data_IF_479073635869
#
_entry.id   IF_479073635869
#
_cell.length_a   1.000
_cell.length_b   1.000
_cell.length_c   1.000
_cell.angle_alpha   90.00
_cell.angle_beta   90.00
_cell.angle_gamma   90.00
#
_symmetry.space_group_name_H-M   'P 1'
#
loop_
_entity.id
_entity.type
_entity.pdbx_description
1 polymer ?
#
# COMPACT_ATOMS: atom_id res chain seq x y z
N UNK A 1 -103.79 -44.62 -5.25
CA UNK A 1 -102.45 -44.18 -5.04
C UNK A 1 -101.96 -44.40 -3.81
N UNK A 2 -100.47 -44.98 -3.58
CA UNK A 2 -100.40 -45.34 -2.18
C UNK A 2 -99.24 -44.31 -2.08
N UNK A 3 -99.31 -44.47 -0.31
CA UNK A 3 -98.46 -43.11 -0.14
C UNK A 3 -96.77 -44.06 0.25
N UNK A 4 -96.14 -44.21 -0.50
CA UNK A 4 -94.53 -44.19 0.17
C UNK A 4 -94.06 -43.08 0.96
N UNK A 5 -94.25 -43.67 1.83
CA UNK A 5 -93.05 -43.00 3.29
C UNK A 5 -92.11 -43.12 3.19
N UNK A 6 -91.58 -41.56 2.62
CA UNK A 6 -89.61 -41.62 3.12
C UNK A 6 -89.52 -41.69 4.18
N UNK A 7 -88.74 -42.91 4.22
CA UNK A 7 -88.01 -43.03 5.67
C UNK A 7 -86.57 -42.56 5.63
N UNK A 8 -85.89 -41.51 6.79
CA UNK A 8 -84.95 -40.87 6.81
C UNK A 8 -83.98 -42.08 6.57
N UNK A 9 -82.51 -41.83 6.38
CA UNK A 9 -81.89 -42.63 6.63
C UNK A 9 -81.45 -43.32 8.34
N UNK A 10 -81.70 -42.20 9.08
CA UNK A 10 -81.39 -41.98 10.57
C UNK A 10 -82.59 -43.13 11.12
N UNK A 11 -83.99 -43.14 10.74
CA UNK A 11 -84.74 -43.98 10.73
C UNK A 11 -84.54 -45.60 10.07
N UNK A 12 -84.11 -45.19 9.26
CA UNK A 12 -83.59 -46.89 8.41
C UNK A 12 -82.44 -47.44 9.05
N UNK A 13 -81.40 -46.89 9.77
CA UNK A 13 -80.50 -47.21 10.57
C UNK A 13 -81.02 -47.55 11.86
N UNK A 14 -82.32 -46.90 12.32
CA UNK A 14 -83.24 -47.00 13.87
C UNK A 14 -83.89 -48.72 13.59
N UNK A 15 -84.28 -48.85 12.26
CA UNK A 15 -85.17 -50.21 11.99
C UNK A 15 -83.78 -51.46 12.21
N UNK A 16 -83.21 -50.98 11.11
CA UNK A 16 -82.30 -52.25 11.17
C UNK A 16 -81.43 -52.82 12.33
N UNK A 17 -81.08 -51.27 12.90
CA UNK A 17 -81.06 -51.50 14.35
C UNK A 17 -81.36 -52.23 15.35
N UNK A 18 -82.76 -52.39 15.27
CA UNK A 18 -83.31 -52.78 16.14
C UNK A 18 -84.04 -54.15 15.93
N UNK A 19 -83.45 -54.80 14.62
CA UNK A 19 -83.98 -55.70 13.91
C UNK A 19 -82.23 -56.99 14.33
N UNK A 20 -82.53 -57.77 15.24
CA UNK A 20 -81.31 -58.28 15.39
C UNK A 20 -80.83 -59.51 14.26
N UNK A 21 -79.65 -59.39 13.84
CA UNK A 21 -79.18 -59.86 12.51
C UNK A 21 -80.05 -61.52 12.44
N UNK A 22 -80.45 -62.29 11.61
CA UNK A 22 -80.90 -63.37 11.58
C UNK A 22 -79.68 -64.37 11.93
N UNK A 23 -80.24 -65.29 12.97
CA UNK A 23 -78.95 -66.17 13.21
C UNK A 23 -78.57 -67.48 11.72
N UNK A 24 -77.25 -67.02 11.52
CA UNK A 24 -76.51 -67.90 10.35
C UNK A 24 -76.87 -69.40 10.62
N UNK A 25 -77.47 -69.94 9.19
CA UNK A 25 -77.76 -71.36 9.23
C UNK A 25 -76.36 -71.70 9.29
N UNK A 26 -76.48 -73.34 10.03
CA UNK A 26 -75.32 -74.23 9.93
C UNK A 26 -74.81 -74.04 8.18
N UNK A 27 -75.56 -74.18 6.98
CA UNK A 27 -74.85 -73.89 6.02
C UNK A 27 -74.26 -72.33 5.63
N UNK A 28 -74.84 -71.52 6.25
CA UNK A 28 -74.52 -70.25 5.74
C UNK A 28 -73.05 -69.92 6.59
N UNK A 29 -72.56 -70.60 7.89
CA UNK A 29 -71.66 -70.69 8.74
C UNK A 29 -70.60 -71.35 8.16
N UNK A 30 -70.54 -72.53 7.26
CA UNK A 30 -70.31 -72.98 6.75
C UNK A 30 -69.36 -72.51 5.31
N UNK A 31 -70.36 -72.06 5.04
CA UNK A 31 -70.05 -71.54 3.71
C UNK A 31 -69.46 -70.27 3.98
N UNK A 32 -69.80 -69.41 4.74
CA UNK A 32 -68.70 -68.72 5.32
C UNK A 32 -67.02 -69.03 5.85
N UNK A 33 -66.98 -70.11 6.28
CA UNK A 33 -65.80 -70.48 6.68
C UNK A 33 -64.72 -71.05 5.66
N UNK A 34 -65.95 -71.69 4.44
CA UNK A 34 -64.94 -71.90 2.99
C UNK A 34 -65.30 -70.59 2.25
N UNK A 35 -65.66 -69.50 2.20
CA UNK A 35 -65.69 -68.51 1.90
C UNK A 35 -64.24 -67.53 2.55
N UNK A 36 -63.74 -68.09 3.94
CA UNK A 36 -62.97 -67.40 4.48
C UNK A 36 -61.41 -67.91 4.45
N UNK A 37 -61.48 -69.45 4.19
CA UNK A 37 -60.86 -70.60 3.79
C UNK A 37 -60.41 -70.33 2.45
N UNK A 38 -61.38 -70.02 1.65
CA UNK A 38 -60.81 -69.08 -0.04
C UNK A 38 -60.29 -67.74 -0.07
N UNK A 39 -60.67 -66.97 -0.02
CA UNK A 39 -60.03 -65.50 0.53
C UNK A 39 -58.79 -65.57 1.26
N UNK A 40 -58.65 -65.95 1.93
CA UNK A 40 -57.06 -66.43 2.87
C UNK A 40 -55.70 -66.85 1.65
N UNK A 41 -56.75 -68.36 1.07
CA UNK A 41 -55.52 -68.71 -0.23
C UNK A 41 -55.28 -67.71 -1.34
N UNK A 42 -56.49 -67.17 -1.36
CA UNK A 42 -56.58 -65.80 -2.91
C UNK A 42 -55.93 -64.96 -2.28
N UNK A 43 -55.58 -64.32 -1.35
CA UNK A 43 -54.80 -63.65 -0.72
C UNK A 43 -53.45 -63.68 -0.56
N UNK A 44 -52.91 -64.78 -0.84
CA UNK A 44 -51.70 -65.75 -1.09
C UNK A 44 -51.21 -66.12 -2.43
N UNK A 45 -52.10 -65.93 -3.29
CA UNK A 45 -51.11 -65.89 -5.23
C UNK A 45 -50.85 -64.22 -5.47
N UNK A 46 -49.96 -64.96 -6.02
CA UNK A 46 -48.93 -63.62 -6.54
C UNK A 46 -49.47 -63.27 -8.27
N UNK A 47 -50.52 -63.71 -8.65
CA UNK A 47 -51.07 -63.61 -10.10
C UNK A 47 -52.68 -63.23 -10.32
N UNK A 48 -53.08 -62.76 -8.99
CA UNK A 48 -54.54 -62.10 -9.15
C UNK A 48 -54.50 -60.71 -9.17
N UNK A 49 -55.14 -60.09 -10.42
CA UNK A 49 -54.99 -58.48 -10.77
C UNK A 49 -54.75 -57.54 -9.89
N UNK A 50 -55.27 -58.20 -8.35
CA UNK A 50 -55.06 -56.84 -7.27
C UNK A 50 -53.99 -57.31 -6.71
N UNK A 51 -52.75 -58.08 -6.81
CA UNK A 51 -51.84 -58.47 -6.23
C UNK A 51 -50.71 -58.22 -7.32
N UNK A 52 -51.14 -58.85 -9.26
CA UNK A 52 -49.97 -57.74 -9.82
C UNK A 52 -50.46 -56.38 -9.70
N UNK A 53 -51.44 -55.46 -9.61
CA UNK A 53 -51.73 -53.98 -9.37
C UNK A 53 -50.97 -53.86 -8.04
N UNK A 54 -50.98 -54.11 -6.90
CA UNK A 54 -49.76 -53.86 -5.71
C UNK A 54 -48.77 -54.35 -5.87
N UNK A 55 -48.01 -55.19 -7.28
CA UNK A 55 -47.05 -55.27 -7.00
C UNK A 55 -46.11 -54.37 -8.21
N UNK A 56 -47.05 -53.97 -8.76
CA UNK A 56 -46.81 -52.96 -9.95
C UNK A 56 -46.27 -51.09 -9.31
N UNK A 57 -47.30 -51.18 -8.08
CA UNK A 57 -47.64 -49.73 -7.41
C UNK A 57 -46.49 -49.74 -6.77
N UNK A 58 -46.32 -50.94 -5.82
CA UNK A 58 -45.04 -51.23 -5.03
C UNK A 58 -44.03 -50.76 -5.93
N UNK A 59 -43.87 -51.42 -7.34
CA UNK A 59 -42.57 -51.38 -8.01
C UNK A 59 -42.35 -49.64 -8.51
N UNK A 60 -43.13 -49.17 -8.31
CA UNK A 60 -43.22 -47.63 -8.92
C UNK A 60 -42.68 -46.87 -7.86
N UNK A 61 -43.02 -46.88 -6.62
CA UNK A 61 -43.08 -46.51 -5.27
C UNK A 61 -41.12 -47.12 -4.94
N UNK A 62 -41.27 -48.38 -5.13
CA UNK A 62 -39.86 -48.72 -4.90
C UNK A 62 -38.79 -47.87 -5.71
N UNK A 63 -38.97 -47.47 -7.60
CA UNK A 63 -38.32 -46.86 -8.04
C UNK A 63 -38.08 -45.34 -7.83
N UNK A 64 -39.40 -44.72 -6.99
CA UNK A 64 -39.28 -43.31 -7.19
C UNK A 64 -38.43 -43.28 -5.44
N UNK A 65 -38.64 -43.95 -4.64
CA UNK A 65 -37.74 -43.98 -3.88
C UNK A 65 -36.78 -44.48 -3.98
N UNK A 66 -35.70 -45.18 -5.04
CA UNK A 66 -34.47 -45.10 -5.09
C UNK A 66 -34.33 -43.66 -6.20
N UNK A 67 -34.74 -43.31 -7.06
CA UNK A 67 -34.28 -41.92 -7.69
C UNK A 67 -34.45 -40.76 -6.65
N UNK A 68 -35.39 -40.24 -5.77
CA UNK A 68 -35.01 -39.76 -4.47
C UNK A 68 -33.56 -40.33 -3.82
N UNK A 69 -33.26 -41.22 -3.46
CA UNK A 69 -31.95 -41.70 -2.82
C UNK A 69 -31.12 -41.39 -3.64
N UNK A 70 -31.06 -41.32 -4.92
CA UNK A 70 -29.57 -40.96 -5.47
C UNK A 70 -29.98 -39.32 -5.88
N UNK A 71 -31.37 -38.57 -5.35
CA UNK A 71 -30.89 -36.66 -6.01
C UNK A 71 -30.26 -36.66 -4.39
N UNK A 72 -31.08 -37.15 -3.32
CA UNK A 72 -30.32 -37.18 -2.28
C UNK A 72 -28.97 -37.20 -1.88
N UNK A 73 -28.33 -38.02 -2.42
CA UNK A 73 -26.92 -38.51 -2.83
C UNK A 73 -26.35 -37.29 -3.38
N UNK A 74 -26.56 -36.92 -4.49
CA UNK A 74 -26.48 -36.18 -5.19
C UNK A 74 -26.17 -34.52 -4.38
N UNK A 75 -27.45 -34.02 -3.92
CA UNK A 75 -27.57 -33.22 -3.05
C UNK A 75 -26.16 -32.92 -2.09
N UNK A 76 -25.98 -34.20 -1.26
CA UNK A 76 -25.14 -34.47 -0.30
C UNK A 76 -23.67 -34.08 -0.70
N UNK A 77 -22.82 -34.73 -2.11
CA UNK A 77 -22.50 -34.67 -2.26
C UNK A 77 -21.88 -33.06 -3.17
N UNK A 78 -22.67 -32.77 -3.60
CA UNK A 78 -22.99 -31.26 -4.16
C UNK A 78 -22.93 -30.37 -3.17
N UNK A 79 -23.26 -30.26 -1.90
CA UNK A 79 -23.21 -29.67 -0.83
C UNK A 79 -21.68 -29.57 0.13
N UNK A 80 -21.26 -31.22 -0.50
CA UNK A 80 -19.64 -30.95 0.15
C UNK A 80 -18.67 -30.59 -0.84
N UNK A 81 -18.72 -30.73 -1.80
CA UNK A 81 -18.18 -30.10 -3.41
C UNK A 81 -18.26 -28.30 -2.90
N UNK A 82 -19.12 -28.02 -2.68
CA UNK A 82 -19.81 -26.37 -2.43
C UNK A 82 -19.02 -25.94 -1.02
N UNK A 83 -19.09 -26.95 0.09
CA UNK A 83 -18.14 -26.42 1.30
C UNK A 83 -16.92 -26.43 1.28
N UNK A 84 -16.39 -27.43 0.41
CA UNK A 84 -14.84 -27.92 0.22
C UNK A 84 -14.31 -26.62 -0.73
N UNK A 85 -15.28 -25.96 -1.58
CA UNK A 85 -14.82 -24.93 -2.61
C UNK A 85 -14.67 -23.49 -1.68
N UNK A 86 -16.19 -23.25 -0.98
CA UNK A 86 -15.79 -22.19 0.57
C UNK A 86 -14.70 -22.34 1.45
N UNK A 87 -14.52 -23.52 2.12
CA UNK A 87 -13.42 -23.72 3.16
C UNK A 87 -12.44 -23.11 1.81
N UNK A 88 -11.50 -24.12 1.16
CA UNK A 88 -10.79 -23.34 0.05
C UNK A 88 -10.52 -22.04 -0.12
N UNK A 89 -11.40 -21.26 -0.69
CA UNK A 89 -11.70 -19.75 -0.82
C UNK A 89 -11.18 -19.23 0.58
N UNK A 90 -12.32 -19.30 1.51
CA UNK A 90 -11.45 -18.64 2.70
C UNK A 90 -9.96 -18.96 3.03
N UNK A 91 -9.60 -20.21 3.05
CA UNK A 91 -7.88 -20.51 3.42
C UNK A 91 -7.40 -19.45 2.54
N UNK A 92 -7.41 -19.26 1.15
CA UNK A 92 -6.69 -18.51 0.00
C UNK A 92 -6.84 -17.24 0.60
N UNK A 93 -7.93 -16.49 1.31
CA UNK A 93 -8.01 -15.19 1.09
C UNK A 93 -7.30 -14.85 3.01
N UNK A 94 -7.36 -16.03 3.97
CA UNK A 94 -7.25 -15.91 5.17
C UNK A 94 -5.38 -15.99 4.73
N UNK A 95 -4.73 -16.81 3.98
CA UNK A 95 -3.45 -16.75 3.51
C UNK A 95 -3.01 -15.06 2.79
N UNK A 96 -3.80 -14.81 1.56
CA UNK A 96 -3.51 -13.54 1.32
C UNK A 96 -3.46 -12.51 2.23
N UNK A 97 -4.77 -12.57 3.40
CA UNK A 97 -4.83 -11.34 4.04
C UNK A 97 -3.36 -11.44 5.17
N UNK A 98 -2.70 -12.73 5.55
CA UNK A 98 -1.78 -12.71 6.60
C UNK A 98 -0.26 -12.31 5.76
N UNK A 99 -0.09 -12.73 4.20
CA UNK A 99 1.04 -12.30 3.41
C UNK A 99 1.27 -10.79 3.38
N UNK A 100 -0.24 -10.17 3.44
CA UNK A 100 -0.03 -8.63 3.14
C UNK A 100 -0.01 -8.27 4.51
N UNK A 101 0.48 -8.94 5.47
CA UNK A 101 0.75 -8.09 7.16
C UNK A 101 2.36 -7.73 6.65
N UNK A 102 2.69 -6.78 7.35
CA UNK A 102 4.09 -5.82 6.97
C UNK A 102 5.40 -6.62 7.80
N UNK A 103 5.12 -7.65 8.26
CA UNK A 103 5.89 -8.84 8.93
C UNK A 103 6.36 -9.98 7.63
N UNK A 104 5.12 -9.84 7.18
CA UNK A 104 4.94 -10.78 6.43
C UNK A 104 6.11 -10.18 4.96
N UNK A 105 5.69 -9.00 4.69
CA UNK A 105 5.92 -8.55 3.46
C UNK A 105 7.23 -8.16 4.05
N UNK A 106 8.32 -8.08 5.19
CA UNK A 106 9.27 -7.67 5.65
C UNK A 106 10.15 -8.96 5.26
N UNK A 107 9.46 -10.41 5.71
CA UNK A 107 10.05 -11.24 5.76
C UNK A 107 10.17 -11.99 3.91
N UNK A 108 9.04 -11.67 3.25
CA UNK A 108 9.53 -11.56 1.46
C UNK A 108 10.70 -10.77 1.52
N UNK A 109 10.69 -9.41 1.65
CA UNK A 109 12.03 -9.12 1.28
C UNK A 109 13.58 -9.39 1.31
N UNK A 110 13.37 -9.90 2.74
CA UNK A 110 14.40 -10.52 2.72
C UNK A 110 14.69 -11.95 2.21
N UNK A 111 13.88 -12.95 1.94
CA UNK A 111 13.90 -14.09 0.90
C UNK A 111 14.09 -13.31 -0.78
N UNK A 112 13.75 -12.54 -1.12
CA UNK A 112 14.17 -11.40 -2.12
C UNK A 112 15.68 -11.42 -2.13
N UNK A 113 16.09 -10.92 -1.02
CA UNK A 113 17.68 -9.99 -0.94
C UNK A 113 18.43 -11.67 -0.99
N UNK A 114 18.04 -12.82 -0.12
CA UNK A 114 18.90 -14.08 -0.21
C UNK A 114 18.85 -14.98 -1.13
N UNK A 115 17.84 -14.44 -2.09
CA UNK A 115 17.91 -15.10 -3.39
C UNK A 115 18.80 -14.05 -4.39
N UNK A 116 18.92 -12.79 -4.29
CA UNK A 116 19.45 -12.14 -5.16
C UNK A 116 21.44 -12.24 -4.76
N UNK A 117 21.33 -12.14 -3.53
CA UNK A 117 22.59 -12.58 -2.99
C UNK A 117 23.13 -13.63 -3.40
N UNK A 118 22.28 -14.75 -3.55
CA UNK A 118 22.78 -16.28 -3.96
C UNK A 118 23.15 -15.87 -5.70
N UNK A 119 22.44 -15.30 -6.53
CA UNK A 119 22.39 -15.50 -8.03
C UNK A 119 23.88 -14.73 -7.92
N UNK A 120 24.02 -13.51 -7.32
CA UNK A 120 25.09 -12.49 -7.33
C UNK A 120 26.55 -13.45 -6.92
N UNK A 121 26.48 -14.34 -6.17
CA UNK A 121 27.56 -15.54 -5.88
C UNK A 121 28.24 -16.20 -7.53
N UNK A 122 27.18 -16.79 -8.15
CA UNK A 122 26.63 -17.19 -9.23
C UNK A 122 27.63 -15.85 -10.31
N UNK A 123 26.73 -15.33 -10.14
CA UNK A 123 27.60 -14.14 -11.39
C UNK A 123 29.15 -14.00 -11.66
N UNK A 124 29.74 -13.65 -10.07
CA UNK A 124 30.81 -13.72 -9.92
C UNK A 124 31.78 -14.79 -10.14
N UNK A 125 31.22 -16.21 -10.14
CA UNK A 125 31.91 -17.41 -10.53
C UNK A 125 31.63 -17.19 -11.91
N UNK A 126 31.05 -17.32 -12.69
CA UNK A 126 30.27 -17.27 -14.31
C UNK A 126 31.51 -16.11 -15.04
N UNK A 127 31.65 -15.03 -14.14
CA UNK A 127 32.20 -13.71 -15.04
C UNK A 127 33.81 -14.05 -14.70
N UNK A 128 34.30 -14.64 -13.57
CA UNK A 128 35.93 -15.35 -13.45
C UNK A 128 36.34 -16.53 -14.51
N UNK A 129 35.04 -17.47 -14.98
CA UNK A 129 35.49 -18.29 -16.16
C UNK A 129 35.18 -17.35 -17.24
N UNK A 130 34.46 -16.76 -17.61
CA UNK A 130 34.65 -15.84 -18.62
C UNK A 130 35.80 -15.33 -18.76
N UNK A 131 36.45 -14.18 -18.00
CA UNK A 131 37.92 -13.95 -17.56
C UNK A 131 39.15 -15.18 -18.05
N UNK A 132 38.60 -16.33 -17.16
CA UNK A 132 39.98 -16.74 -17.76
C UNK A 132 39.65 -18.13 -19.23
N UNK A 133 38.34 -18.05 -19.92
CA UNK A 133 38.49 -18.20 -20.80
C UNK A 133 38.98 -17.20 -21.96
N UNK A 134 38.66 -16.01 -21.87
CA UNK A 134 39.23 -14.86 -22.60
C UNK A 134 40.85 -14.54 -22.23
N UNK A 135 41.35 -14.86 -21.28
CA UNK A 135 42.60 -15.09 -21.10
C UNK A 135 43.67 -16.13 -21.84
N UNK A 136 42.46 -17.47 -22.11
CA UNK A 136 42.81 -18.84 -22.49
C UNK A 136 43.18 -18.41 -24.46
N UNK A 137 42.02 -17.48 -24.51
CA UNK A 137 42.06 -17.13 -25.79
C UNK A 137 43.24 -15.92 -26.05
N UNK A 138 43.33 -15.33 -25.61
CA UNK A 138 44.34 -13.98 -26.05
C UNK A 138 45.66 -14.77 -26.03
N UNK A 139 46.14 -15.68 -24.82
CA UNK A 139 47.23 -16.76 -24.81
C UNK A 139 47.60 -17.35 -25.70
N UNK A 140 46.52 -17.81 -26.62
CA UNK A 140 46.46 -18.89 -27.76
C UNK A 140 46.85 -17.68 -29.41
N UNK A 141 45.82 -16.56 -29.35
CA UNK A 141 46.24 -15.70 -30.05
C UNK A 141 47.43 -14.96 -30.18
N UNK A 142 48.04 -14.88 -28.96
CA UNK A 142 49.62 -14.12 -29.00
C UNK A 142 50.34 -14.87 -29.52
N UNK A 143 50.50 -16.63 -29.22
CA UNK A 143 50.96 -17.46 -29.87
C UNK A 143 51.30 -17.71 -31.37
N UNK A 144 49.92 -17.53 -31.60
CA UNK A 144 49.79 -17.66 -32.95
C UNK A 144 50.67 -16.43 -33.90
N UNK A 145 50.53 -15.10 -33.45
CA UNK A 145 50.23 -14.05 -33.89
C UNK A 145 52.27 -13.96 -33.83
N UNK A 146 52.78 -14.77 -32.61
CA UNK A 146 53.98 -14.89 -32.40
C UNK A 146 55.06 -15.73 -33.58
N UNK A 147 53.94 -16.93 -33.74
CA UNK A 147 54.32 -17.87 -34.84
C UNK A 147 54.36 -17.11 -36.30
N UNK A 148 53.20 -16.27 -36.73
CA UNK A 148 53.11 -15.87 -37.86
C UNK A 148 54.37 -15.12 -38.13
N UNK A 149 54.81 -14.01 -37.23
CA UNK A 149 56.28 -13.14 -37.02
C UNK A 149 56.98 -13.92 -37.11
N UNK A 150 57.58 -15.19 -36.56
CA UNK A 150 59.04 -15.03 -36.62
C UNK A 150 58.73 -15.89 -38.11
N UNK A 151 57.53 -16.65 -39.05
CA UNK A 151 57.48 -17.11 -40.16
C UNK A 151 57.67 -16.10 -41.24
N UNK A 152 57.70 -14.88 -41.27
CA UNK A 152 57.48 -13.75 -41.74
C UNK A 152 58.69 -13.55 -41.74
N UNK A 153 59.61 -13.71 -40.67
CA UNK A 153 60.89 -13.06 -40.49
C UNK A 153 62.03 -14.03 -41.42
N UNK A 154 61.21 -15.55 -41.09
CA UNK A 154 62.60 -16.65 -41.54
C UNK A 154 62.20 -16.10 -43.51
N UNK A 155 60.78 -16.34 -44.15
CA UNK A 155 61.04 -16.09 -45.23
C UNK A 155 61.48 -14.57 -45.82
N UNK A 156 61.75 -13.62 -44.73
CA UNK A 156 62.37 -12.48 -45.21
C UNK A 156 64.00 -12.08 -44.82
N UNK A 157 64.61 -13.63 -44.55
CA UNK A 157 65.55 -13.94 -44.05
C UNK A 157 66.60 -14.67 -45.68
N UNK A 158 65.16 -15.15 -45.80
CA UNK A 158 65.35 -15.98 -46.96
C UNK A 158 65.63 -15.30 -48.58
N UNK A 159 64.83 -14.45 -48.93
CA UNK A 159 64.49 -13.45 -49.83
C UNK A 159 66.12 -13.17 -49.56
N UNK A 160 66.66 -12.00 -48.52
CA UNK A 160 67.74 -11.26 -47.96
C UNK A 160 68.89 -12.24 -48.72
N UNK A 161 68.87 -13.68 -48.62
CA UNK A 161 69.55 -15.22 -48.79
C UNK A 161 69.88 -14.69 -50.10
N UNK A 162 68.87 -15.05 -51.11
CA UNK A 162 68.71 -15.02 -52.65
C UNK A 162 69.62 -13.70 -52.97
N UNK A 163 68.34 -12.56 -52.57
CA UNK A 163 68.95 -10.96 -53.42
C UNK A 163 71.06 -11.10 -52.87
N UNK A 164 70.72 -11.56 -52.04
CA UNK A 164 72.66 -11.42 -51.41
C UNK A 164 73.35 -12.48 -52.78
N UNK A 165 73.19 -13.26 -52.79
CA UNK A 165 73.46 -14.51 -53.92
C UNK A 165 73.46 -14.17 -55.48
N UNK A 166 72.26 -13.29 -55.83
CA UNK A 166 72.29 -12.73 -57.22
C UNK A 166 73.16 -11.53 -57.29
N UNK A 167 73.47 -10.35 -56.32
CA UNK A 167 73.94 -9.73 -56.20
C UNK A 167 75.42 -10.13 -56.79
N UNK A 168 75.90 -11.07 -55.69
CA UNK A 168 77.40 -11.53 -56.00
C UNK A 168 77.27 -12.45 -56.97
N UNK A 169 76.45 -13.02 -57.49
CA UNK A 169 76.70 -13.55 -59.01
C UNK A 169 76.75 -12.65 -60.27
N UNK A 170 75.96 -11.43 -59.92
CA UNK A 170 76.34 -10.55 -60.67
C UNK A 170 77.67 -9.70 -60.80
N UNK A 171 77.79 -9.08 -59.98
CA UNK A 171 79.47 -8.86 -59.09
C UNK A 171 80.48 -9.50 -59.88
N UNK A 172 80.08 -10.99 -59.68
CA UNK A 172 81.36 -11.80 -60.84
C UNK A 172 81.26 -11.39 -62.02
N UNK A 173 79.82 -11.68 -63.04
CA UNK A 173 80.11 -11.00 -64.11
C UNK A 173 79.91 -9.87 -64.68
N UNK A 174 79.79 -8.83 -63.93
CA UNK A 174 80.65 -7.60 -64.24
C UNK A 174 81.95 -7.41 -64.12
N UNK A 175 82.62 -8.06 -63.30
CA UNK A 175 84.25 -8.68 -63.18
C UNK A 175 84.28 -8.92 -64.55
N UNK A 176 83.83 -10.11 -65.06
CA UNK A 176 84.49 -11.05 -66.10
C UNK A 176 83.83 -10.31 -67.29
N UNK A 177 83.47 -9.26 -67.31
CA UNK A 177 83.19 -8.40 -68.52
C UNK A 177 83.95 -7.19 -68.62
N UNK A 178 84.14 -7.14 -67.22
CA UNK A 178 85.13 -5.87 -66.96
C UNK A 178 87.08 -6.00 -67.08
N UNK A 179 87.17 -7.18 -67.00
CA UNK A 179 88.49 -8.44 -68.00
C UNK A 179 88.38 -8.79 -69.28
N UNK A 180 87.30 -9.01 -69.57
CA UNK A 180 86.71 -9.18 -70.99
C UNK A 180 87.32 -7.45 -71.93
N UNK A 181 86.65 -6.40 -71.28
CA UNK A 181 86.69 -5.45 -72.06
C UNK A 181 88.10 -4.99 -71.62
N UNK A 182 88.89 -4.75 -70.74
CA UNK A 182 90.18 -5.01 -70.55
C UNK A 182 91.21 -5.90 -71.62
N UNK A 183 91.04 -6.86 -71.67
CA UNK A 183 92.22 -7.60 -72.79
C UNK A 183 91.68 -7.42 -73.90
N UNK A 184 90.32 -7.17 -74.48
CA UNK A 184 89.76 -6.37 -75.97
C UNK A 184 90.75 -5.05 -75.79
N UNK A 185 90.92 -4.25 -75.01
CA UNK A 185 91.44 -3.48 -75.20
C UNK A 185 92.69 -2.98 -75.25
N UNK A 186 93.64 -4.06 -74.28
CA UNK A 186 94.84 -4.43 -74.33
C UNK A 186 95.31 -5.35 -76.07
N UNK A 187 94.70 -5.82 -76.60
CA UNK A 187 94.32 -6.45 -77.69
C UNK A 187 94.15 -5.26 -79.01
N UNK A 188 93.43 -4.57 -79.05
CA UNK A 188 93.67 -3.12 -80.05
C UNK A 188 94.84 -2.27 -79.82
N UNK A 189 95.46 -2.18 -78.37
CA UNK A 189 96.55 -1.85 -78.49
C UNK A 189 97.57 -2.31 -78.86
N UNK A 190 97.81 -3.28 -78.98
CA UNK A 190 98.74 -4.05 -79.58
C UNK A 190 98.55 -4.21 -80.86
N UNK A 191 97.28 -3.91 -81.43
CA UNK A 191 97.39 -4.17 -83.10
C UNK A 191 97.55 -2.87 -83.67
N UNK A 192 97.41 -1.76 -83.04
CA UNK A 192 97.36 -0.39 -82.98
C UNK A 192 99.20 -0.28 -82.82
N UNK A 193 99.45 -0.64 -81.99
CA UNK A 193 101.37 -0.80 -82.02
C UNK A 193 101.86 -1.77 -83.12
N UNK A 194 101.37 -2.64 -83.82
CA UNK A 194 101.51 -2.87 -84.79
C UNK A 194 101.66 -2.67 -86.36
N UNK A 195 100.54 -2.06 -85.90
CA UNK A 195 100.24 -1.67 -87.25
C UNK A 195 100.77 -0.09 -87.24
N UNK A 196 101.40 0.68 -85.99
CA UNK A 196 102.86 1.85 -86.02
C UNK A 196 103.84 1.45 -86.51
N UNK A 197 103.86 0.26 -85.81
CA UNK A 197 105.34 -0.44 -86.54
C UNK A 197 105.64 -0.46 -88.18
N UNK A 198 104.34 -0.90 -88.35
CA UNK A 198 104.15 -1.53 -89.89
C UNK A 198 103.91 0.24 -90.72
N UNK A 199 103.29 1.43 -89.61
CA UNK A 199 103.22 2.48 -90.54
C UNK A 199 104.75 3.63 -90.35
N UNK A 200 105.92 3.05 -89.63
CA UNK A 200 106.89 3.85 -89.19
C UNK A 200 107.67 3.22 -90.36
N UNK A 201 107.42 1.87 -90.52
CA UNK A 201 108.40 1.34 -91.73
C UNK A 201 107.82 2.06 -93.26
N UNK A 202 106.55 2.10 -93.26
CA UNK A 202 106.34 2.79 -94.42
C UNK A 202 106.53 4.44 -94.84
N UNK A 203 106.60 5.37 -93.75
CA UNK A 203 107.23 6.72 -93.53
C UNK A 203 108.29 6.60 -93.74
N UNK A 204 109.48 5.50 -92.98
CA UNK A 204 110.59 5.67 -93.31
C UNK A 204 110.93 5.26 -94.89
N UNK A 205 110.03 4.72 -95.71
CA UNK A 205 110.04 4.70 -96.94
C UNK A 205 109.69 6.32 -98.19
N UNK A 206 108.62 6.14 -97.81
CA UNK A 206 107.91 7.55 -98.12
C UNK A 206 108.84 9.03 -97.63
N UNK A 207 109.18 9.38 -96.99
CA UNK A 207 110.28 10.06 -96.44
C UNK A 207 111.45 10.30 -97.51
N UNK A 208 112.00 9.54 -97.36
CA UNK A 208 113.01 8.88 -99.05
C UNK A 208 112.01 8.98 -100.10
N UNK A 209 110.99 9.22 -100.26
CA UNK A 209 110.37 9.54 -101.68
C UNK A 209 109.78 11.51 -101.56
N UNK A 210 109.57 11.57 -100.23
CA UNK A 210 109.18 12.96 -99.59
C UNK A 210 110.09 14.07 -99.78
N UNK A 211 111.27 13.66 -99.71
CA UNK A 211 112.33 14.32 -99.95
C UNK A 211 113.25 14.41 -101.50
N UNK A 212 112.66 14.31 -102.10
CA UNK A 212 112.59 13.93 -103.89
C UNK A 212 111.46 15.39 -104.44
N UNK A 213 110.34 15.38 -103.62
CA UNK A 213 109.33 16.72 -103.99
C UNK A 213 109.05 17.35 -103.16
N UNK A 214 109.86 17.46 -102.04
CA UNK A 214 109.70 18.97 -101.30
C UNK A 214 110.91 19.97 -101.80
N UNK A 215 111.47 19.89 -102.41
CA UNK A 215 112.17 20.76 -103.33
C UNK A 215 111.37 21.26 -104.64
N UNK A 216 110.13 20.81 -104.78
CA UNK A 216 109.33 21.47 -105.95
C UNK A 216 108.65 22.43 -105.17
N UNK A 217 108.42 22.25 -103.90
CA UNK A 217 106.87 23.51 -103.52
C UNK A 217 107.35 24.48 -103.24
N UNK A 218 108.24 24.86 -102.45
CA UNK A 218 108.79 26.23 -102.25
C UNK A 218 107.94 27.51 -102.97
N UNK A 219 108.02 27.42 -104.05
CA UNK A 219 107.75 28.40 -105.27
C UNK A 219 106.44 29.14 -105.14
N UNK A 220 105.08 28.51 -103.89
CA UNK A 220 104.19 29.34 -104.19
C UNK A 220 103.03 29.95 -103.43
N UNK A 221 103.27 30.16 -102.07
CA UNK A 221 102.78 30.48 -100.55
C UNK A 221 102.12 31.88 -100.17
N UNK A 222 102.41 32.96 -100.66
CA UNK A 222 102.78 34.53 -100.31
C UNK A 222 101.66 35.59 -100.50
N UNK A 223 100.27 34.69 -100.05
CA UNK A 223 99.12 36.16 -101.54
C UNK A 223 98.10 35.88 -100.20
N UNK A 224 97.59 35.77 -99.37
CA UNK A 224 96.61 36.23 -98.90
C UNK A 224 96.34 36.09 -97.11
N UNK A 225 95.50 37.02 -96.49
CA UNK A 225 96.04 36.94 -95.04
C UNK A 225 95.07 38.46 -94.59
N UNK A 226 93.87 39.72 -95.11
CA UNK A 226 93.93 41.30 -94.46
C UNK A 226 92.60 41.17 -93.68
N UNK A 227 91.46 40.07 -93.35
CA UNK A 227 90.38 39.87 -94.08
C UNK A 227 89.17 40.70 -92.75
N UNK A 228 89.21 40.24 -91.38
CA UNK A 228 88.24 40.42 -90.56
C UNK A 228 88.26 41.22 -88.99
N UNK A 229 87.31 41.72 -88.33
CA UNK A 229 87.53 41.93 -86.87
C UNK A 229 86.42 42.73 -85.84
N UNK A 230 85.08 42.69 -86.59
CA UNK A 230 84.16 43.34 -86.52
C UNK A 230 83.06 44.01 -85.46
N UNK A 231 82.95 42.75 -84.43
CA UNK A 231 81.28 43.22 -83.65
C UNK A 231 81.32 42.40 -82.32
N UNK A 232 80.58 42.58 -81.20
CA UNK A 232 80.57 42.71 -79.67
C UNK A 232 79.74 42.85 -78.80
N UNK A 233 78.59 43.96 -78.84
CA UNK A 233 77.62 44.97 -78.01
C UNK A 233 77.26 44.49 -77.08
N UNK A 234 76.17 44.73 -77.13
CA UNK A 234 74.99 45.73 -76.11
C UNK A 234 74.22 45.56 -75.33
N UNK A 235 73.28 44.40 -74.75
CA UNK A 235 72.37 44.47 -74.13
C UNK A 235 72.53 43.44 -72.35
N UNK A 236 71.54 44.56 -71.70
CA UNK A 236 71.85 44.05 -70.58
C UNK A 236 70.85 44.35 -69.37
N UNK A 237 69.80 45.16 -68.95
CA UNK A 237 69.10 46.18 -68.83
C UNK A 237 68.52 45.62 -66.98
N UNK A 238 67.28 45.14 -66.92
CA UNK A 238 65.91 45.50 -65.93
C UNK A 238 65.69 43.70 -64.94
N UNK A 239 65.29 44.01 -63.96
CA UNK A 239 65.02 43.08 -62.60
C UNK A 239 64.18 42.93 -62.02
N UNK A 240 63.18 44.20 -61.40
CA UNK A 240 62.77 44.19 -59.95
C UNK A 240 61.42 44.66 -59.54
N UNK A 241 60.61 44.41 -58.30
CA UNK A 241 59.39 45.30 -58.71
C UNK A 241 58.83 45.07 -56.69
N UNK A 242 57.84 43.40 -56.11
CA UNK A 242 57.40 43.39 -55.26
C UNK A 242 57.28 42.21 -54.09
N UNK A 243 56.72 42.93 -53.08
CA UNK A 243 56.97 41.63 -52.04
C UNK A 243 56.47 42.27 -50.34
N UNK A 244 55.29 42.85 -50.60
CA UNK A 244 54.52 43.23 -49.21
C UNK A 244 53.29 43.48 -48.67
N UNK A 245 52.51 42.42 -48.78
CA UNK A 245 50.79 42.30 -48.81
C UNK A 245 50.06 40.93 -47.81
N UNK A 246 51.40 40.62 -46.62
CA UNK A 246 50.60 39.38 -45.84
C UNK A 246 50.86 39.85 -44.45
N UNK A 247 49.83 40.40 -43.99
CA UNK A 247 49.68 40.91 -42.53
C UNK A 247 48.70 41.38 -41.49
N UNK A 248 47.49 41.41 -42.03
CA UNK A 248 45.90 41.70 -41.28
C UNK A 248 45.05 41.43 -40.70
N UNK A 249 45.03 39.99 -40.62
CA UNK A 249 43.81 39.53 -40.39
C UNK A 249 43.23 38.51 -38.43
N UNK A 250 44.68 38.48 -38.12
CA UNK A 250 44.55 37.32 -36.60
C UNK A 250 43.55 37.70 -35.19
N UNK A 251 43.01 38.68 -35.35
CA UNK A 251 42.14 39.61 -34.19
C UNK A 251 40.60 39.32 -33.67
N UNK A 252 40.41 38.45 -35.09
CA UNK A 252 38.34 38.37 -34.24
C UNK A 252 38.04 37.14 -33.65
N UNK A 253 39.44 36.72 -32.47
CA UNK A 253 38.72 35.20 -31.80
C UNK A 253 38.80 35.26 -30.38
N UNK A 254 38.65 36.23 -29.19
CA UNK A 254 38.66 36.15 -28.22
C UNK A 254 37.34 36.52 -27.11
N UNK A 255 36.59 37.55 -28.04
CA UNK A 255 35.41 38.38 -27.09
C UNK A 255 34.27 37.49 -26.25
N UNK A 256 33.97 36.17 -27.14
CA UNK A 256 32.57 35.75 -26.29
C UNK A 256 32.66 34.87 -25.55
N UNK A 257 33.98 34.49 -24.45
CA UNK A 257 33.91 33.92 -23.59
C UNK A 257 33.63 34.19 -22.12
N UNK A 258 33.08 35.79 -21.97
CA UNK A 258 32.99 36.28 -20.83
C UNK A 258 31.63 36.42 -20.45
N UNK A 259 30.74 36.02 -21.02
CA UNK A 259 29.41 36.69 -20.89
C UNK A 259 28.16 35.10 -20.16
N UNK A 260 29.27 34.10 -20.04
CA UNK A 260 28.22 33.08 -19.42
C UNK A 260 28.25 32.74 -17.96
N UNK A 261 28.80 33.39 -17.04
CA UNK A 261 29.22 32.98 -15.66
C UNK A 261 28.35 34.27 -14.82
N UNK A 262 26.99 34.61 -14.92
CA UNK A 262 26.97 35.75 -14.13
C UNK A 262 25.09 35.47 -14.14
N UNK A 263 25.00 33.89 -14.44
CA UNK A 263 23.19 33.34 -14.21
C UNK A 263 23.30 32.65 -12.57
N UNK A 264 23.68 33.54 -11.69
CA UNK A 264 24.22 33.61 -10.12
C UNK A 264 22.68 32.85 -9.36
N UNK A 265 21.49 33.85 -10.28
CA UNK A 265 20.28 34.06 -9.22
C UNK A 265 19.74 32.58 -8.83
N UNK A 266 19.94 31.23 -8.73
CA UNK A 266 19.09 30.25 -8.23
C UNK A 266 19.46 29.53 -6.81
N UNK A 267 20.55 29.36 -6.52
CA UNK A 267 21.20 28.82 -5.16
C UNK A 267 20.47 29.50 -4.24
N UNK A 268 19.63 31.05 -3.82
CA UNK A 268 19.13 31.26 -2.67
C UNK A 268 18.26 31.13 -1.83
N UNK A 269 16.98 30.94 -2.85
CA UNK A 269 15.66 30.48 -2.41
C UNK A 269 15.20 29.50 -1.89
N UNK A 270 15.90 28.88 -1.99
CA UNK A 270 15.72 27.66 -0.57
C UNK A 270 15.93 27.51 1.12
N UNK A 271 16.14 28.64 1.36
CA UNK A 271 17.00 29.10 3.11
C UNK A 271 15.52 29.83 3.64
N UNK A 272 15.22 30.69 3.17
CA UNK A 272 14.09 31.69 3.42
C UNK A 272 12.46 31.09 4.52
N UNK A 273 11.77 30.27 3.38
CA UNK A 273 10.69 29.68 3.32
C UNK A 273 10.72 28.88 5.08
N UNK A 274 12.10 28.41 5.58
CA UNK A 274 11.77 27.60 6.92
C UNK A 274 11.92 28.17 8.13
N UNK A 275 12.09 29.32 8.17
CA UNK A 275 11.75 30.17 9.35
C UNK A 275 10.65 31.04 9.53
N UNK A 276 9.91 31.88 8.94
CA UNK A 276 9.19 32.78 9.58
C UNK A 276 7.80 32.20 10.08
N UNK A 277 7.63 31.11 9.20
CA UNK A 277 5.91 30.35 9.33
C UNK A 277 5.87 29.52 10.98
N UNK A 278 6.96 29.44 11.75
CA UNK A 278 7.18 28.61 12.82
C UNK A 278 6.55 29.63 14.34
N UNK A 279 6.80 30.94 14.00
CA UNK A 279 6.64 32.20 14.72
C UNK A 279 5.74 32.76 15.24
N UNK A 280 4.98 33.48 14.08
CA UNK A 280 3.73 34.15 14.25
C UNK A 280 2.33 33.56 15.06
N UNK A 281 2.35 32.17 14.90
CA UNK A 281 1.43 31.81 15.49
C UNK A 281 0.86 31.26 16.96
N UNK A 282 2.17 31.59 17.94
CA UNK A 282 2.01 31.41 19.55
C UNK A 282 1.81 32.59 20.33
N UNK A 283 1.86 33.57 19.81
CA UNK A 283 2.14 35.02 20.85
C UNK A 283 0.80 35.70 20.59
N UNK A 284 -0.56 34.98 19.86
CA UNK A 284 -1.57 35.74 19.98
C UNK A 284 -2.96 35.28 20.91
N UNK A 285 -2.48 34.15 21.89
CA UNK A 285 -3.18 33.23 22.75
C UNK A 285 -2.61 33.83 24.19
N UNK A 286 -2.27 34.63 24.65
CA UNK A 286 -1.75 35.53 26.21
C UNK A 286 -2.16 36.74 26.03
N UNK A 287 -2.23 37.91 25.10
CA UNK A 287 -2.80 39.33 25.79
C UNK A 287 -4.22 39.18 26.12
N UNK A 288 -4.78 38.29 25.83
CA UNK A 288 -6.30 38.57 25.73
C UNK A 288 -6.96 38.70 27.18
N UNK A 289 -6.23 37.90 28.33
CA UNK A 289 -6.63 37.46 29.33
C UNK A 289 -7.12 37.78 30.53
N UNK A 290 -6.14 39.06 30.66
CA UNK A 290 -5.89 39.56 31.93
C UNK A 290 -5.90 41.20 32.42
N UNK A 291 -6.92 41.62 31.83
CA UNK A 291 -7.09 43.10 31.90
C UNK A 291 -8.33 44.05 32.24
N UNK A 292 -9.46 43.25 32.14
CA UNK A 292 -10.82 43.63 32.31
C UNK A 292 -12.07 42.86 33.81
N UNK A 293 -10.79 42.47 34.78
CA UNK A 293 -11.66 41.97 36.08
C UNK A 293 -11.71 42.50 37.38
N UNK A 294 -11.12 43.90 36.98
CA UNK A 294 -10.69 44.45 38.24
C UNK A 294 -11.43 46.00 38.54
N UNK A 295 -12.22 46.52 37.30
CA UNK A 295 -13.11 47.35 37.47
C UNK A 295 -14.38 48.20 37.70
N UNK A 296 -15.11 47.10 38.34
CA UNK A 296 -16.44 47.08 39.17
C UNK A 296 -17.02 47.18 40.42
N UNK A 297 -15.56 47.50 41.49
CA UNK A 297 -16.03 46.39 42.86
C UNK A 297 -16.40 47.98 43.99
N UNK A 298 -16.55 49.12 43.53
CA UNK A 298 -15.90 50.46 44.59
C UNK A 298 -16.57 51.13 44.59
N UNK A 299 -18.00 51.61 44.58
CA UNK A 299 -19.33 51.95 44.80
C UNK A 299 -20.74 52.32 45.76
N UNK A 300 -20.45 51.32 47.04
CA UNK A 300 -21.73 50.84 47.81
C UNK A 300 -21.98 51.51 49.18
N UNK A 301 -21.26 52.80 49.56
CA UNK A 301 -21.23 52.17 51.47
C UNK A 301 -21.77 53.59 52.02
N UNK A 302 -22.44 54.42 51.35
CA UNK A 302 -22.34 56.24 51.93
C UNK A 302 -24.37 56.64 52.36
N UNK A 303 -24.69 55.60 52.51
CA UNK A 303 -26.53 55.98 53.05
C UNK A 303 -27.34 56.27 54.11
N UNK A 304 -27.33 55.98 55.42
CA UNK A 304 -28.19 55.00 56.25
C UNK A 304 -28.67 56.10 57.36
N UNK A 305 -28.33 56.91 57.59
CA UNK A 305 -28.82 57.97 58.86
C UNK A 305 -30.56 57.95 59.90
N UNK A 306 -30.83 59.04 59.15
CA UNK A 306 -31.64 60.22 60.06
C UNK A 306 -33.28 59.95 59.87
N UNK A 307 -33.86 60.04 61.13
CA UNK A 307 -35.54 60.43 61.32
C UNK A 307 -35.97 59.92 62.71
N UNK A 308 -37.05 61.00 63.36
CA UNK A 308 -37.73 60.68 64.87
C UNK A 308 -39.12 61.07 65.65
N UNK A 309 -39.18 62.30 65.68
CA UNK A 309 -39.68 63.07 67.09
C UNK A 309 -40.99 63.40 67.11
N UNK A 310 -41.80 64.24 66.89
CA UNK A 310 -43.07 64.39 67.92
C UNK A 310 -44.75 64.43 67.80
N UNK A 311 -45.53 64.86 68.76
CA UNK A 311 -46.80 64.26 68.12
C UNK A 311 -47.69 65.06 69.61
N UNK A 312 -47.87 65.47 70.60
CA UNK A 312 -48.56 64.78 71.84
C UNK A 312 -50.27 65.43 72.74
N UNK A 313 -50.25 66.78 72.80
CA UNK A 313 -51.76 66.86 74.23
C UNK A 313 -52.62 67.77 73.85
N UNK A 314 -53.23 67.00 74.49
CA UNK A 314 -54.88 68.17 74.93
C UNK A 314 -55.82 67.63 75.28
N UNK A 315 -56.39 68.12 76.75
CA UNK A 315 -58.55 67.31 76.56
C UNK A 315 -58.78 68.35 78.16
N UNK A 316 -60.30 67.99 78.17
CA UNK A 316 -60.67 69.05 79.58
C UNK A 316 -62.10 68.26 80.22
N UNK A 317 -63.44 68.88 80.54
CA UNK A 317 -64.18 68.83 81.27
C UNK A 317 -65.77 68.59 81.45
N UNK A 318 -66.53 68.61 80.48
CA UNK A 318 -67.88 68.07 80.22
C UNK A 318 -68.75 68.42 81.49
N UNK A 319 -68.60 68.50 82.83
CA UNK A 319 -69.61 67.03 83.42
C UNK A 319 -70.85 66.85 83.93
N UNK A 320 -71.94 68.52 83.97
CA UNK A 320 -72.60 68.56 85.50
C UNK A 320 -74.00 68.00 85.42
N UNK A 321 -74.66 68.68 84.29
CA UNK A 321 -76.33 68.77 83.97
C UNK A 321 -76.98 67.10 83.52
N UNK A 322 -75.99 66.11 83.24
CA UNK A 322 -76.49 64.88 83.33
C UNK A 322 -77.00 64.52 84.45
N UNK A 323 -77.36 65.13 85.61
CA UNK A 323 -78.00 64.92 86.74
C UNK A 323 -79.20 63.95 86.34
N UNK A 324 -80.29 64.53 86.94
CA UNK A 324 -81.76 64.31 87.17
C UNK A 324 -82.39 63.22 86.10
N UNK A 325 -81.76 63.41 84.80
CA UNK A 325 -82.54 62.50 83.68
C UNK A 325 -82.37 61.06 83.92
N UNK A 326 -81.19 61.00 84.51
CA UNK A 326 -80.58 59.71 84.96
C UNK A 326 -81.96 58.67 86.29
N UNK A 327 -82.86 60.10 87.00
CA UNK A 327 -83.51 59.27 87.82
C UNK A 327 -84.69 58.70 87.09
N UNK A 328 -85.19 59.33 86.32
CA UNK A 328 -86.89 58.77 85.07
C UNK A 328 -86.46 57.40 84.30
N UNK A 329 -84.88 57.97 83.72
CA UNK A 329 -83.83 56.62 83.19
C UNK A 329 -83.76 55.58 83.69
N UNK A 330 -83.68 55.63 84.88
CA UNK A 330 -83.23 54.38 85.84
C UNK A 330 -84.15 53.47 85.97
N UNK A 331 -85.30 53.84 86.22
CA UNK A 331 -86.44 53.28 86.13
C UNK A 331 -86.99 52.11 85.47
N UNK A 332 -86.73 52.89 84.04
CA UNK A 332 -87.44 52.63 82.97
C UNK A 332 -85.94 51.25 82.18
N UNK A 333 -84.58 51.85 82.43
CA UNK A 333 -83.57 51.09 82.51
C UNK A 333 -83.32 50.33 83.12
N UNK A 334 -84.13 49.50 84.37
CA UNK A 334 -84.24 48.62 85.11
C UNK A 334 -85.35 47.71 84.68
N UNK A 335 -86.11 48.08 84.24
CA UNK A 335 -86.90 46.90 83.75
C UNK A 335 -86.50 46.36 82.46
N UNK A 336 -85.93 47.42 81.44
CA UNK A 336 -85.18 46.85 80.39
C UNK A 336 -84.22 46.16 80.54
N UNK A 337 -82.81 46.62 81.27
CA UNK A 337 -82.05 45.59 82.27
C UNK A 337 -82.65 44.52 82.61
N UNK A 338 -83.54 44.07 83.36
CA UNK A 338 -84.05 42.98 83.79
C UNK A 338 -84.53 42.03 82.66
N UNK A 339 -84.88 42.54 81.50
CA UNK A 339 -85.25 41.67 80.32
C UNK A 339 -84.33 41.56 79.43
N UNK A 340 -83.24 42.39 79.40
CA UNK A 340 -82.12 42.26 78.74
C UNK A 340 -80.86 41.23 79.58
N UNK A 341 -81.13 41.27 80.87
CA UNK A 341 -80.44 40.15 81.56
C UNK A 341 -81.16 38.74 81.33
N UNK A 342 -82.35 38.50 81.30
CA UNK A 342 -83.50 37.54 81.12
C UNK A 342 -82.49 36.84 79.35
N UNK A 343 -82.75 37.91 78.47
CA UNK A 343 -82.35 37.69 76.88
C UNK A 343 -81.13 37.31 77.40
N UNK A 344 -80.13 37.84 77.64
CA UNK A 344 -78.23 37.74 77.94
C UNK A 344 -78.31 36.46 78.70
N UNK A 345 -78.94 36.19 79.25
CA UNK A 345 -78.53 35.18 80.21
C UNK A 345 -79.50 33.58 79.14
N UNK A 346 -80.46 33.53 78.56
CA UNK A 346 -80.44 32.84 77.45
C UNK A 346 -79.62 32.77 76.19
N UNK A 347 -79.21 33.64 75.79
CA UNK A 347 -77.89 34.21 74.43
C UNK A 347 -76.89 33.34 74.76
N UNK A 348 -76.46 33.69 76.38
CA UNK A 348 -75.46 32.80 76.77
C UNK A 348 -75.57 31.49 77.39
N UNK A 349 -76.75 31.11 77.17
CA UNK A 349 -77.12 29.50 77.64
C UNK A 349 -76.98 29.20 76.29
N UNK A 350 -77.43 29.74 75.04
CA UNK A 350 -77.23 29.26 73.63
C UNK A 350 -75.62 29.18 72.86
N UNK A 351 -75.17 30.57 73.22
CA UNK A 351 -73.78 30.15 72.90
C UNK A 351 -73.05 29.21 73.71
N UNK A 352 -73.28 28.84 75.17
CA UNK A 352 -72.78 27.56 75.58
C UNK A 352 -73.23 26.55 75.28
N UNK A 353 -74.02 26.32 74.39
CA UNK A 353 -74.86 25.08 73.84
C UNK A 353 -73.68 24.61 72.78
N UNK A 354 -73.94 26.12 71.65
CA UNK A 354 -73.30 25.79 69.89
C UNK A 354 -71.82 26.40 70.19
N UNK A 355 -70.82 26.83 71.26
CA UNK A 355 -70.01 26.65 71.36
C UNK A 355 -68.99 25.24 72.01
N UNK A 356 -69.88 24.55 72.68
CA UNK A 356 -70.07 22.97 73.02
C UNK A 356 -69.81 21.99 71.93
N UNK A 357 -70.79 22.51 71.23
CA UNK A 357 -71.28 21.61 69.38
C UNK A 357 -70.07 21.59 68.76
N UNK A 358 -70.08 23.27 68.66
CA UNK A 358 -68.83 23.36 67.80
C UNK A 358 -67.40 22.66 68.46
N UNK A 359 -66.89 22.94 70.01
CA UNK A 359 -66.30 22.48 70.53
C UNK A 359 -65.58 20.64 70.07
N UNK A 360 -66.83 20.02 70.61
CA UNK A 360 -66.91 18.99 69.86
C UNK A 360 -66.57 18.31 68.21
N UNK A 361 -66.97 18.98 67.66
CA UNK A 361 -66.87 19.51 66.13
C UNK A 361 -65.44 19.82 65.42
N UNK A 362 -64.95 20.77 66.19
CA UNK A 362 -63.10 20.75 66.32
C UNK A 362 -62.28 20.07 66.97
N UNK A 363 -62.86 18.76 68.14
CA UNK A 363 -62.09 17.91 68.50
C UNK A 363 -62.43 16.71 67.48
N UNK A 364 -63.64 16.13 66.65
CA UNK A 364 -63.39 15.63 65.83
C UNK A 364 -62.90 15.93 64.39
N UNK A 365 -62.70 17.14 63.92
CA UNK A 365 -61.56 16.94 63.36
C UNK A 365 -60.78 17.25 63.26
N UNK A 366 -60.00 17.58 64.37
CA UNK A 366 -59.35 17.73 64.98
C UNK A 366 -58.04 16.44 64.67
N UNK A 367 -58.87 15.07 65.43
CA UNK A 367 -59.24 13.09 65.17
C UNK A 367 -58.82 13.13 64.04
N UNK A 368 -59.77 13.60 62.99
CA UNK A 368 -59.91 13.91 61.60
C UNK A 368 -58.42 13.89 60.68
N UNK A 369 -58.16 15.27 60.89
CA UNK A 369 -56.80 15.80 60.85
C UNK A 369 -54.99 14.73 61.08
N UNK A 370 -55.35 14.52 62.31
CA UNK A 370 -54.62 13.60 62.66
C UNK A 370 -54.23 12.21 62.51
N UNK A 371 -55.59 11.80 62.11
CA UNK A 371 -55.17 10.51 61.69
C UNK A 371 -54.91 10.69 59.95
N UNK A 372 -55.64 11.36 59.10
CA UNK A 372 -54.91 12.03 57.76
C UNK A 372 -53.41 11.86 57.97
N UNK A 373 -52.80 12.74 58.67
CA UNK A 373 -51.64 13.14 58.85
C UNK A 373 -50.76 12.01 59.33
N UNK A 374 -51.09 10.81 60.25
CA UNK A 374 -50.43 9.92 60.62
C UNK A 374 -50.53 8.91 58.97
N UNK A 375 -51.43 8.73 58.36
CA UNK A 375 -51.68 8.06 57.06
C UNK A 375 -51.14 8.30 56.00
N UNK A 376 -50.98 9.76 55.77
CA UNK A 376 -50.26 10.44 54.63
C UNK A 376 -48.33 10.17 54.83
N UNK A 377 -48.17 10.11 56.33
CA UNK A 377 -46.74 9.96 56.42
C UNK A 377 -46.26 8.50 57.10
N UNK A 378 -47.21 7.16 56.80
CA UNK A 378 -46.91 5.68 56.78
C UNK A 378 -46.90 6.16 55.07
N UNK A 379 -47.75 6.43 54.50
CA UNK A 379 -47.67 6.57 52.52
C UNK A 379 -46.43 6.89 52.25
N UNK A 380 -46.01 8.14 52.74
CA UNK A 380 -44.30 8.61 52.49
C UNK A 380 -43.75 7.49 52.87
N UNK A 381 -43.60 7.02 54.34
CA UNK A 381 -42.45 6.17 54.74
C UNK A 381 -42.73 4.47 53.81
N UNK A 382 -43.89 4.35 53.27
CA UNK A 382 -43.56 2.79 52.50
C UNK A 382 -43.41 3.07 51.02
N UNK A 383 -43.30 4.93 50.20
CA UNK A 383 -42.88 5.03 49.44
C UNK A 383 -41.66 5.03 49.27
N UNK A 384 -40.69 5.85 49.92
CA UNK A 384 -39.27 5.91 50.34
C UNK A 384 -38.54 4.43 50.82
N UNK A 385 -38.77 3.85 51.09
CA UNK A 385 -38.88 2.44 51.22
C UNK A 385 -39.03 1.62 49.97
N UNK A 386 -40.11 1.35 49.41
CA UNK A 386 -40.39 1.17 47.89
C UNK A 386 -39.09 1.72 47.41
N UNK A 387 -38.90 2.57 46.74
CA UNK A 387 -37.88 3.80 46.06
C UNK A 387 -36.68 3.17 46.57
N UNK A 388 -36.24 3.12 47.96
CA UNK A 388 -34.89 2.85 48.39
C UNK A 388 -34.92 1.50 48.35
N UNK A 389 -35.59 0.38 47.87
CA UNK A 389 -35.73 -1.12 47.43
C UNK A 389 -35.58 -1.09 46.15
N UNK A 390 -36.15 -0.25 45.22
CA UNK A 390 -36.01 -0.18 43.93
C UNK A 390 -34.66 0.44 43.29
N UNK A 391 -34.13 1.67 44.04
CA UNK A 391 -32.35 2.36 44.19
C UNK A 391 -31.32 0.87 44.20
N UNK A 392 -31.98 0.57 45.36
CA UNK A 392 -30.90 -0.75 45.46
C UNK A 392 -30.70 -1.88 44.83
N UNK A 393 -31.98 -2.41 43.87
CA UNK A 393 -32.09 -3.04 43.19
C UNK A 393 -31.48 -2.80 41.85
N UNK A 394 -31.24 -1.35 41.73
CA UNK A 394 -30.93 -0.68 40.49
C UNK A 394 -29.39 -0.28 40.85
N UNK A 395 -28.77 -0.51 41.71
CA UNK A 395 -27.10 -0.08 42.31
C UNK A 395 -26.76 -1.79 42.13
N UNK A 396 -27.67 -2.77 42.48
CA UNK A 396 -27.10 -3.98 42.74
C UNK A 396 -26.70 -4.67 41.46
N UNK A 397 -27.79 -4.16 40.47
CA UNK A 397 -27.34 -4.94 39.00
C UNK A 397 -26.50 -3.61 38.23
N UNK A 398 -26.81 -2.57 38.14
CA UNK A 398 -25.52 -2.02 37.68
C UNK A 398 -24.13 -2.51 37.95
N UNK A 399 -24.17 -3.26 39.82
CA UNK A 399 -22.78 -3.82 40.06
C UNK A 399 -22.62 -5.08 39.54
N UNK A 400 -23.79 -5.83 39.16
CA UNK A 400 -23.36 -6.99 38.35
C UNK A 400 -23.17 -7.29 36.79
N UNK A 401 -23.43 -6.09 35.79
CA UNK A 401 -22.86 -5.33 34.59
C UNK A 401 -21.79 -4.90 34.55
N UNK A 402 -21.51 -3.62 35.80
CA UNK A 402 -20.13 -3.36 35.37
C UNK A 402 -18.76 -4.72 35.74
N UNK A 403 -19.05 -5.79 36.69
CA UNK A 403 -18.52 -6.81 36.74
C UNK A 403 -18.59 -7.75 36.12
N UNK A 404 -19.63 -8.14 35.06
CA UNK A 404 -19.56 -8.78 33.61
C UNK A 404 -18.78 -7.73 32.64
N UNK A 405 -19.17 -6.97 32.20
CA UNK A 405 -18.40 -5.30 31.39
C UNK A 405 -16.63 -6.10 31.65
N UNK A 406 -16.43 -5.60 33.04
CA UNK A 406 -14.48 -6.20 33.63
C UNK A 406 -14.28 -7.64 33.29
N UNK A 407 -15.19 -8.67 33.61
CA UNK A 407 -14.96 -9.92 33.01
C UNK A 407 -14.78 -10.00 31.18
N UNK A 408 -15.47 -9.52 30.56
CA UNK A 408 -15.68 -9.66 29.27
C UNK A 408 -14.60 -9.20 28.89
N UNK A 409 -14.10 -8.01 29.15
CA UNK A 409 -13.10 -6.86 28.83
C UNK A 409 -11.58 -7.83 29.00
N UNK A 410 -11.52 -8.34 30.37
CA UNK A 410 -10.37 -9.17 30.48
C UNK A 410 -10.34 -10.94 29.49
N UNK A 411 -11.25 -11.23 29.25
CA UNK A 411 -11.71 -12.27 28.06
C UNK A 411 -10.91 -11.96 26.86
N UNK A 412 -11.47 -11.03 26.62
CA UNK A 412 -11.33 -10.08 25.39
C UNK A 412 -9.62 -10.09 24.97
N UNK A 413 -8.95 -9.42 26.34
CA UNK A 413 -7.72 -9.12 26.24
C UNK A 413 -6.78 -10.52 26.36
N UNK A 414 -7.58 -11.32 26.84
CA UNK A 414 -6.92 -12.82 26.99
C UNK A 414 -6.62 -13.72 25.65
N UNK A 415 -7.74 -13.25 24.69
CA UNK A 415 -8.42 -13.59 23.68
C UNK A 415 -7.13 -12.62 22.43
N UNK A 416 -6.96 -12.10 22.84
CA UNK A 416 -6.25 -10.83 22.03
C UNK A 416 -4.70 -11.16 22.20
N UNK A 417 -4.45 -11.29 23.30
CA UNK A 417 -2.56 -12.00 23.62
C UNK A 417 -2.92 -13.64 22.89
N UNK A 418 -3.87 -14.24 22.92
CA UNK A 418 -3.87 -15.56 22.41
C UNK A 418 -3.51 -15.75 21.10
N UNK A 419 -4.27 -14.39 20.17
CA UNK A 419 -4.22 -14.30 19.04
C UNK A 419 -3.25 -13.94 18.32
N UNK A 420 -2.12 -12.91 18.82
CA UNK A 420 -1.18 -12.27 18.65
C UNK A 420 0.29 -13.51 19.09
N UNK A 421 -0.10 -14.43 19.94
CA UNK A 421 0.71 -15.27 20.30
C UNK A 421 0.55 -16.65 19.38
N UNK A 422 -0.65 -16.91 18.61
CA UNK A 422 -0.64 -17.67 17.43
C UNK A 422 0.05 -16.89 16.70
N UNK A 423 -0.07 -15.31 16.32
CA UNK A 423 0.31 -15.46 14.53
C UNK A 423 2.15 -14.99 15.02
N UNK A 424 2.41 -14.75 15.74
CA UNK A 424 3.91 -14.90 16.50
C UNK A 424 4.52 -16.64 16.03
N UNK A 425 3.68 -17.55 16.54
CA UNK A 425 4.10 -18.98 16.25
C UNK A 425 4.06 -19.47 14.64
N UNK A 426 3.02 -18.85 14.39
CA UNK A 426 2.70 -18.71 12.66
C UNK A 426 4.11 -18.51 12.10
N UNK A 427 4.19 -17.25 12.19
CA UNK A 427 5.40 -16.46 11.56
C UNK A 427 6.81 -17.07 11.83
N UNK A 428 6.98 -17.18 13.10
CA UNK A 428 8.53 -18.14 13.10
C UNK A 428 8.41 -19.91 12.43
N UNK A 429 7.54 -19.83 12.57
CA UNK A 429 7.38 -21.53 11.93
C UNK A 429 7.29 -21.50 10.40
N UNK A 430 7.28 -20.39 9.69
CA UNK A 430 6.82 -19.96 7.96
C UNK A 430 8.58 -19.47 8.31
N UNK A 431 9.42 -18.54 8.81
CA UNK A 431 10.51 -17.39 8.06
C UNK A 431 11.55 -19.30 8.95
N UNK A 432 11.18 -19.89 9.90
CA UNK A 432 12.40 -20.94 10.37
C UNK A 432 12.13 -22.23 9.09
N UNK A 433 11.07 -22.21 8.07
CA UNK A 433 10.78 -22.51 6.78
C UNK A 433 11.55 -22.14 5.86
N UNK A 434 11.36 -21.16 5.60
CA UNK A 434 12.33 -20.17 4.45
C UNK A 434 13.98 -20.24 4.97
N UNK A 435 14.40 -20.60 5.94
CA UNK A 435 15.45 -20.83 6.51
C UNK A 435 16.54 -21.96 6.16
N UNK A 436 15.61 -23.26 6.45
CA UNK A 436 15.86 -23.94 5.91
C UNK A 436 15.76 -24.17 4.23
N UNK A 437 14.83 -24.01 3.76
CA UNK A 437 14.97 -23.90 2.18
C UNK A 437 15.81 -23.27 1.75
N UNK A 438 16.20 -22.22 2.00
CA UNK A 438 17.03 -21.41 1.60
C UNK A 438 18.61 -22.03 1.75
N UNK A 439 18.91 -23.03 2.90
CA UNK A 439 19.72 -23.89 3.30
C UNK A 439 20.19 -25.13 2.37
N UNK A 440 18.67 -25.76 2.09
CA UNK A 440 18.59 -26.99 1.10
C UNK A 440 18.84 -26.44 -0.28
N UNK A 441 18.50 -25.61 -0.43
CA UNK A 441 19.04 -24.88 -1.74
C UNK A 441 20.56 -24.34 -1.96
N UNK A 442 21.26 -24.65 -0.93
CA UNK A 442 22.75 -24.56 -0.87
C UNK A 442 22.98 -22.54 -0.77
N UNK A 443 22.36 -21.96 -0.31
CA UNK A 443 22.56 -20.83 0.51
C UNK A 443 23.67 -20.98 1.58
N UNK A 444 24.36 -19.81 1.36
CA UNK A 444 25.54 -19.79 2.45
C UNK A 444 25.00 -18.78 2.96
N UNK A 445 24.80 -17.81 2.68
CA UNK A 445 24.17 -16.14 3.55
C UNK A 445 22.80 -16.46 3.72
N UNK A 446 22.02 -16.82 4.60
CA UNK A 446 20.59 -16.61 5.24
C UNK A 446 20.62 -15.86 5.93
N UNK A 447 21.96 -15.19 6.41
CA UNK A 447 21.86 -14.19 7.73
C UNK A 447 20.60 -12.87 7.42
N UNK A 448 19.88 -12.68 6.47
CA UNK A 448 18.99 -11.73 6.21
C UNK A 448 17.66 -12.04 6.86
N UNK A 449 17.39 -13.16 6.58
CA UNK A 449 16.49 -14.49 6.74
C UNK A 449 16.39 -14.76 8.55
N UNK A 450 17.39 -14.77 8.88
CA UNK A 450 17.36 -14.57 10.29
C UNK A 450 17.45 -13.47 10.97
N UNK A 451 17.91 -12.33 10.64
CA UNK A 451 17.80 -10.78 10.92
C UNK A 451 16.41 -10.55 10.91
N UNK A 452 15.32 -10.85 9.73
CA UNK A 452 13.81 -11.51 10.72
C UNK A 452 13.40 -11.98 11.18
N UNK A 453 13.83 -12.70 12.03
CA UNK A 453 13.22 -13.28 13.12
C UNK A 453 13.39 -12.36 13.95
N UNK A 454 14.13 -11.51 14.07
CA UNK A 454 14.80 -10.40 15.46
C UNK A 454 14.32 -9.56 15.47
N UNK A 455 14.43 -8.34 14.13
CA UNK A 455 13.60 -7.49 14.08
C UNK A 455 12.30 -7.56 14.25
N UNK A 456 11.81 -6.39 15.05
CA UNK A 456 9.87 -6.28 15.60
C UNK A 456 9.84 -5.54 14.45
N UNK A 457 8.28 -5.71 14.53
CA UNK A 457 7.93 -5.32 13.48
C UNK A 457 7.82 -3.43 13.12
N UNK A 458 8.67 -3.11 12.43
CA UNK A 458 8.91 -1.77 11.80
C UNK A 458 7.66 -1.52 10.84
N UNK A 459 6.51 -1.09 11.75
CA UNK A 459 5.19 -0.31 10.88
C UNK A 459 5.39 0.22 9.89
N UNK A 460 4.88 -0.63 8.88
CA UNK A 460 5.31 0.13 7.80
C UNK A 460 3.85 1.31 7.57
N UNK A 461 4.36 2.64 7.60
CA UNK A 461 3.49 3.72 7.34
C UNK A 461 2.73 3.46 6.14
N UNK A 462 1.43 3.72 6.03
CA UNK A 462 1.39 3.23 5.27
C UNK A 462 1.27 4.36 3.93
N UNK A 463 1.87 3.48 3.02
CA UNK A 463 2.59 4.70 1.74
C UNK A 463 1.21 5.54 0.97
N UNK A 464 0.44 5.94 1.51
CA UNK A 464 -0.40 7.51 1.02
C UNK A 464 0.20 8.23 1.79
N UNK A 465 1.00 8.59 0.71
CA UNK A 465 1.82 9.91 1.25
C UNK A 465 0.53 11.08 0.69
N UNK A 466 -0.08 11.75 1.79
CA UNK A 466 -0.81 12.74 2.10
C UNK A 466 -0.27 14.12 1.65
N UNK A 467 0.05 14.21 -0.03
CA UNK A 467 0.35 15.60 -0.25
C UNK A 467 -0.85 16.46 -0.17
N UNK A 468 -1.01 17.37 0.95
CA UNK A 468 -1.82 18.10 1.60
C UNK A 468 -1.03 19.82 0.61
#
# INVERSE_FOLDING_TARGET
MANATKLSFRDYQRITGTISPPVPSDKETKRLELKQKSTDRYSQWPNTLDAMRQKRDRWKKDKEDREEKVRLRMDEEEKQIQTRVRTKQIERANQLIYEQTDRMKTLRSKELLTDVLYHRQFQELEKKQIENQNEAIENAYAFKVFQDICESEQKDLEKKKINTQERTELAKLQREQLEEYKQRYIDTLNQEKREGEKLAAKVNEELQREQQVENERKRRMKQASEDTQSTNAQLRALRQAEKEKERLEDVKREEDALKKHQRIARGENMQRMKFEQKQARKQRMIDLATQNLVKLEQKNDERILNQFNEVREKEEKELQDRADRRAADLEAIHRSRQQQLDFKAKDRLQERQEAKELMRDWEIYGQELERQLREEKEEERRNHLRIAIEQKKQADARRTLLSEDEQLSLLNEKLSLQKIKISDARFRGIATKSIQEAKQRGMENVYPLQKALVEDCIDLLPASGFRI
#
